data_IF_869629556084
#
_entry.id   IF_869629556084
#
_cell.length_a   1.000
_cell.length_b   1.000
_cell.length_c   1.000
_cell.angle_alpha   90.00
_cell.angle_beta   90.00
_cell.angle_gamma   90.00
#
_symmetry.space_group_name_H-M   'P 1'
#
loop_
_entity.id
_entity.type
_entity.pdbx_description
1 polymer ?
2 non-polymer ?
3 non-polymer ?
#
# COMPACT_ATOMS: atom_id res chain seq x y z
N UNK A 1 -18.44 7.98 2.07
CA UNK A 1 -17.98 6.60 2.22
C UNK A 1 -19.15 5.63 2.13
N UNK A 2 -18.90 4.47 1.54
CA UNK A 2 -19.93 3.46 1.37
C UNK A 2 -19.65 2.24 2.25
N UNK A 3 -20.59 1.92 3.12
CA UNK A 3 -20.44 0.79 4.03
C UNK A 3 -20.74 -0.51 3.28
N UNK A 4 -19.83 -1.47 3.36
CA UNK A 4 -20.00 -2.75 2.70
C UNK A 4 -19.58 -3.88 3.63
N UNK A 5 -20.55 -4.41 4.36
CA UNK A 5 -20.27 -5.49 5.28
C UNK A 5 -19.42 -5.05 6.45
N UNK A 6 -18.21 -5.59 6.51
CA UNK A 6 -17.28 -5.26 7.58
C UNK A 6 -16.26 -4.23 7.13
N UNK A 7 -16.35 -3.81 5.87
CA UNK A 7 -15.40 -2.85 5.32
C UNK A 7 -16.11 -1.60 4.82
N UNK A 8 -15.31 -0.59 4.48
CA UNK A 8 -15.81 0.67 3.95
C UNK A 8 -15.09 0.98 2.64
N UNK A 9 -15.83 1.43 1.65
CA UNK A 9 -15.24 1.75 0.35
C UNK A 9 -15.54 3.20 -0.02
N UNK A 10 -14.63 3.80 -0.76
CA UNK A 10 -14.77 5.18 -1.18
C UNK A 10 -14.10 5.39 -2.53
N UNK A 11 -14.74 6.13 -3.43
CA UNK A 11 -14.17 6.40 -4.73
C UNK A 11 -13.35 7.68 -4.70
N UNK A 12 -12.13 7.61 -5.21
CA UNK A 12 -11.25 8.76 -5.26
C UNK A 12 -11.21 9.33 -6.67
N UNK A 13 -11.14 8.42 -7.64
CA UNK A 13 -11.11 8.78 -9.04
C UNK A 13 -12.04 7.86 -9.82
N UNK A 14 -12.47 8.26 -11.03
CA UNK A 14 -13.39 7.45 -11.87
C UNK A 14 -12.93 6.00 -12.06
N UNK A 15 -11.64 5.74 -11.87
CA UNK A 15 -11.11 4.38 -12.03
C UNK A 15 -10.23 3.99 -10.83
N UNK A 16 -10.33 4.75 -9.75
CA UNK A 16 -9.53 4.48 -8.56
C UNK A 16 -10.41 4.49 -7.31
N UNK A 17 -10.52 3.33 -6.67
CA UNK A 17 -11.31 3.18 -5.46
C UNK A 17 -10.40 2.90 -4.27
N UNK A 18 -10.87 3.24 -3.08
CA UNK A 18 -10.12 3.03 -1.86
C UNK A 18 -10.92 2.14 -0.90
N UNK A 19 -10.26 1.17 -0.31
CA UNK A 19 -10.93 0.28 0.63
C UNK A 19 -10.36 0.49 2.03
N UNK A 20 -11.16 0.20 3.04
CA UNK A 20 -10.75 0.36 4.43
C UNK A 20 -11.10 -0.89 5.25
N UNK A 21 -10.06 -1.57 5.74
CA UNK A 21 -10.26 -2.76 6.55
C UNK A 21 -10.11 -2.41 8.03
N UNK A 22 -10.93 -3.02 8.88
CA UNK A 22 -10.88 -2.73 10.31
C UNK A 22 -10.55 -3.97 11.13
N UNK A 23 -9.54 -3.85 11.97
CA UNK A 23 -9.14 -4.93 12.84
C UNK A 23 -9.59 -4.66 14.26
N UNK A 24 -10.32 -5.60 14.84
CA UNK A 24 -10.80 -5.45 16.20
C UNK A 24 -9.72 -5.81 17.21
N UNK A 25 -9.23 -4.80 17.92
CA UNK A 25 -8.21 -5.01 18.93
C UNK A 25 -8.75 -4.65 20.30
N UNK A 26 -8.94 -5.66 21.16
CA UNK A 26 -9.49 -5.46 22.51
C UNK A 26 -8.66 -4.47 23.32
N UNK A 27 -9.34 -3.48 23.88
CA UNK A 27 -8.68 -2.47 24.68
C UNK A 27 -8.39 -1.21 23.90
N UNK A 28 -8.19 -1.34 22.59
CA UNK A 28 -7.89 -0.20 21.75
C UNK A 28 -9.11 0.20 20.91
N UNK A 29 -9.56 -0.72 20.08
CA UNK A 29 -10.71 -0.45 19.23
C UNK A 29 -10.57 -1.08 17.86
N UNK A 30 -10.85 -0.31 16.82
CA UNK A 30 -10.75 -0.80 15.46
C UNK A 30 -9.68 -0.05 14.67
N UNK A 31 -8.65 -0.78 14.25
CA UNK A 31 -7.58 -0.19 13.46
C UNK A 31 -7.94 -0.26 11.99
N UNK A 32 -7.91 0.89 11.33
CA UNK A 32 -8.26 0.96 9.92
C UNK A 32 -7.04 0.93 9.01
N UNK A 33 -7.11 0.10 7.98
CA UNK A 33 -6.04 -0.04 7.01
C UNK A 33 -6.63 0.16 5.62
N UNK A 34 -6.16 1.20 4.92
CA UNK A 34 -6.64 1.52 3.58
C UNK A 34 -5.86 0.80 2.49
N UNK A 35 -6.44 0.79 1.30
CA UNK A 35 -5.83 0.17 0.15
C UNK A 35 -6.33 0.79 -1.13
N UNK A 36 -5.75 0.45 -2.28
CA UNK A 36 -6.17 1.04 -3.53
C UNK A 36 -6.61 -0.02 -4.55
N UNK A 37 -7.66 0.32 -5.29
CA UNK A 37 -8.20 -0.55 -6.33
C UNK A 37 -8.29 0.25 -7.63
N UNK A 38 -7.45 -0.09 -8.60
CA UNK A 38 -7.42 0.61 -9.87
C UNK A 38 -7.85 -0.28 -11.02
N UNK A 39 -8.67 0.26 -11.91
CA UNK A 39 -9.14 -0.47 -13.07
C UNK A 39 -8.34 -0.07 -14.29
N UNK A 40 -7.77 -1.05 -14.98
CA UNK A 40 -6.99 -0.79 -16.18
C UNK A 40 -7.59 -1.51 -17.37
N UNK A 41 -8.53 -0.85 -18.02
CA UNK A 41 -9.21 -1.46 -19.15
C UNK A 41 -10.18 -2.53 -18.71
N UNK A 42 -9.85 -3.78 -19.00
CA UNK A 42 -10.71 -4.87 -18.62
C UNK A 42 -10.10 -5.72 -17.52
N UNK A 43 -9.15 -5.15 -16.79
CA UNK A 43 -8.49 -5.86 -15.71
C UNK A 43 -8.42 -4.98 -14.47
N UNK A 44 -8.40 -5.61 -13.30
CA UNK A 44 -8.32 -4.87 -12.04
C UNK A 44 -6.96 -5.06 -11.38
N UNK A 45 -6.42 -3.99 -10.83
CA UNK A 45 -5.13 -4.03 -10.15
C UNK A 45 -5.32 -3.56 -8.71
N UNK A 46 -4.94 -4.41 -7.76
CA UNK A 46 -5.12 -4.09 -6.36
C UNK A 46 -3.78 -3.84 -5.67
N UNK A 47 -3.76 -2.83 -4.81
CA UNK A 47 -2.58 -2.48 -4.04
C UNK A 47 -2.82 -2.78 -2.57
N UNK A 48 -1.99 -3.67 -2.02
CA UNK A 48 -2.07 -4.10 -0.62
C UNK A 48 -3.30 -4.97 -0.36
N UNK A 49 -3.31 -5.63 0.78
CA UNK A 49 -4.42 -6.49 1.16
C UNK A 49 -5.04 -5.98 2.46
N UNK A 50 -5.96 -6.75 3.02
CA UNK A 50 -6.63 -6.36 4.26
C UNK A 50 -5.87 -6.91 5.46
N UNK A 51 -6.44 -6.72 6.65
CA UNK A 51 -5.82 -7.21 7.88
C UNK A 51 -5.85 -8.73 7.93
N UNK A 52 -6.91 -9.31 7.39
CA UNK A 52 -7.07 -10.76 7.37
C UNK A 52 -7.47 -11.23 5.98
N UNK A 53 -7.30 -12.52 5.74
CA UNK A 53 -7.65 -13.11 4.45
C UNK A 53 -9.15 -12.99 4.21
N UNK A 54 -9.93 -13.18 5.27
CA UNK A 54 -11.38 -13.07 5.18
C UNK A 54 -11.80 -11.71 4.65
N UNK A 55 -11.22 -10.67 5.22
CA UNK A 55 -11.51 -9.30 4.81
C UNK A 55 -11.03 -9.05 3.39
N UNK A 56 -9.92 -9.69 3.03
CA UNK A 56 -9.38 -9.54 1.69
C UNK A 56 -10.33 -10.18 0.68
N UNK A 57 -10.95 -11.29 1.07
CA UNK A 57 -11.91 -11.98 0.22
C UNK A 57 -13.14 -11.09 0.03
N UNK A 58 -13.45 -10.30 1.06
CA UNK A 58 -14.58 -9.38 1.01
C UNK A 58 -14.33 -8.32 -0.04
N UNK A 59 -13.07 -7.91 -0.18
CA UNK A 59 -12.70 -6.91 -1.17
C UNK A 59 -12.91 -7.47 -2.57
N UNK A 60 -12.51 -8.73 -2.75
CA UNK A 60 -12.67 -9.42 -4.03
C UNK A 60 -14.14 -9.51 -4.40
N UNK A 61 -14.98 -9.66 -3.39
CA UNK A 61 -16.42 -9.73 -3.58
C UNK A 61 -16.93 -8.41 -4.13
N UNK A 62 -16.47 -7.31 -3.52
CA UNK A 62 -16.85 -5.98 -3.93
C UNK A 62 -16.41 -5.72 -5.37
N UNK A 63 -15.17 -6.11 -5.67
CA UNK A 63 -14.61 -5.94 -7.00
C UNK A 63 -15.47 -6.67 -8.05
N UNK A 64 -15.83 -7.91 -7.74
CA UNK A 64 -16.63 -8.72 -8.64
C UNK A 64 -18.05 -8.16 -8.78
N UNK A 65 -18.53 -7.53 -7.72
CA UNK A 65 -19.88 -6.97 -7.71
C UNK A 65 -19.98 -5.65 -8.47
N UNK A 66 -19.16 -4.69 -8.08
CA UNK A 66 -19.19 -3.36 -8.69
C UNK A 66 -18.47 -3.30 -10.04
N UNK A 67 -17.25 -3.80 -10.09
CA UNK A 67 -16.48 -3.74 -11.33
C UNK A 67 -16.77 -4.93 -12.24
N UNK A 68 -16.88 -6.11 -11.65
CA UNK A 68 -17.18 -7.36 -12.37
C UNK A 68 -16.02 -7.75 -13.30
N UNK A 69 -14.83 -7.26 -12.98
CA UNK A 69 -13.64 -7.56 -13.77
C UNK A 69 -12.66 -8.37 -12.93
N UNK A 70 -11.87 -9.22 -13.57
CA UNK A 70 -10.89 -10.06 -12.87
C UNK A 70 -9.64 -9.29 -12.46
N UNK A 71 -9.03 -9.68 -11.34
CA UNK A 71 -7.83 -9.05 -10.86
C UNK A 71 -6.60 -9.64 -11.54
N UNK A 72 -5.81 -8.80 -12.16
CA UNK A 72 -4.62 -9.26 -12.88
C UNK A 72 -3.51 -9.64 -11.90
N UNK A 73 -3.17 -8.71 -11.02
CA UNK A 73 -2.11 -8.94 -10.04
C UNK A 73 -2.30 -8.03 -8.83
N UNK A 74 -1.63 -8.37 -7.74
CA UNK A 74 -1.72 -7.58 -6.52
C UNK A 74 -0.32 -7.24 -6.02
N UNK A 75 -0.11 -5.98 -5.71
CA UNK A 75 1.17 -5.52 -5.21
C UNK A 75 1.04 -5.00 -3.79
N UNK A 76 1.89 -5.49 -2.89
CA UNK A 76 1.86 -5.06 -1.50
C UNK A 76 2.99 -4.08 -1.23
N UNK A 77 2.82 -3.26 -0.19
CA UNK A 77 3.83 -2.26 0.16
C UNK A 77 4.97 -2.83 1.02
N UNK A 78 4.64 -3.75 1.94
CA UNK A 78 5.68 -4.34 2.79
C UNK A 78 5.15 -5.57 3.51
N UNK A 79 6.08 -6.35 4.08
CA UNK A 79 5.75 -7.59 4.77
C UNK A 79 5.21 -7.35 6.18
N UNK A 80 4.06 -6.71 6.26
CA UNK A 80 3.44 -6.44 7.55
C UNK A 80 2.00 -6.95 7.55
N UNK A 81 1.51 -7.33 8.71
CA UNK A 81 0.15 -7.87 8.84
C UNK A 81 -0.92 -6.86 8.42
N UNK A 82 -0.61 -5.58 8.54
CA UNK A 82 -1.58 -4.54 8.21
C UNK A 82 -1.68 -4.29 6.70
N UNK A 83 -0.86 -5.00 5.92
CA UNK A 83 -0.88 -4.83 4.47
C UNK A 83 -0.79 -6.17 3.75
N UNK A 84 -0.27 -7.18 4.44
CA UNK A 84 -0.12 -8.52 3.88
C UNK A 84 -0.89 -9.54 4.69
N UNK A 85 -2.05 -9.13 5.20
CA UNK A 85 -2.86 -10.02 6.01
C UNK A 85 -3.73 -10.93 5.17
N UNK A 86 -3.85 -10.60 3.89
CA UNK A 86 -4.68 -11.41 3.00
C UNK A 86 -3.89 -11.97 1.83
N UNK A 87 -2.85 -12.73 2.13
CA UNK A 87 -2.02 -13.32 1.09
C UNK A 87 -2.61 -14.63 0.58
N UNK A 88 -3.13 -15.42 1.52
CA UNK A 88 -3.73 -16.71 1.18
C UNK A 88 -4.98 -16.51 0.34
N UNK A 89 -5.78 -15.50 0.69
CA UNK A 89 -6.99 -15.20 -0.04
C UNK A 89 -6.70 -14.91 -1.51
N UNK A 90 -5.57 -14.26 -1.76
CA UNK A 90 -5.16 -13.92 -3.12
C UNK A 90 -4.70 -15.17 -3.85
N UNK A 91 -3.91 -15.99 -3.16
CA UNK A 91 -3.40 -17.23 -3.75
C UNK A 91 -4.54 -18.21 -4.01
N UNK A 92 -5.52 -18.20 -3.12
CA UNK A 92 -6.69 -19.07 -3.24
C UNK A 92 -7.54 -18.65 -4.44
N UNK A 93 -7.52 -17.35 -4.72
CA UNK A 93 -8.27 -16.81 -5.84
C UNK A 93 -7.52 -17.04 -7.15
N UNK A 94 -6.20 -17.16 -7.04
CA UNK A 94 -5.37 -17.38 -8.20
C UNK A 94 -4.76 -16.10 -8.74
N UNK A 95 -4.71 -15.09 -7.88
CA UNK A 95 -4.16 -13.80 -8.26
C UNK A 95 -2.66 -13.75 -7.99
N UNK A 96 -1.90 -13.34 -9.02
CA UNK A 96 -0.45 -13.22 -8.91
C UNK A 96 -0.06 -12.13 -7.93
N UNK A 97 0.73 -12.48 -6.94
CA UNK A 97 1.16 -11.55 -5.92
C UNK A 97 2.58 -11.04 -6.17
N UNK A 98 2.74 -9.73 -6.13
CA UNK A 98 4.03 -9.10 -6.34
C UNK A 98 4.45 -8.35 -5.08
N UNK A 99 5.63 -8.65 -4.57
CA UNK A 99 6.14 -7.99 -3.38
C UNK A 99 7.64 -7.72 -3.52
N UNK A 100 8.16 -6.85 -2.66
CA UNK A 100 9.57 -6.52 -2.69
C UNK A 100 10.42 -7.74 -2.33
N UNK A 101 11.61 -7.84 -2.91
CA UNK A 101 12.51 -8.95 -2.65
C UNK A 101 12.77 -9.14 -1.16
N UNK A 102 13.00 -8.02 -0.46
CA UNK A 102 13.26 -8.08 0.97
C UNK A 102 12.01 -8.48 1.74
N UNK A 103 10.86 -8.03 1.25
CA UNK A 103 9.59 -8.35 1.89
C UNK A 103 9.34 -9.86 1.87
N UNK A 104 9.66 -10.49 0.75
CA UNK A 104 9.46 -11.93 0.60
C UNK A 104 10.46 -12.71 1.46
N UNK A 105 11.51 -12.04 1.90
CA UNK A 105 12.53 -12.65 2.72
C UNK A 105 12.20 -12.46 4.20
N UNK A 106 11.55 -11.34 4.52
CA UNK A 106 11.18 -11.03 5.90
C UNK A 106 9.80 -11.56 6.23
N UNK A 107 8.96 -11.78 5.21
CA UNK A 107 7.61 -12.26 5.40
C UNK A 107 7.55 -13.51 6.29
N UNK A 108 8.28 -14.59 5.96
CA UNK A 108 8.28 -15.82 6.78
C UNK A 108 8.70 -15.57 8.22
N UNK A 109 9.58 -14.59 8.41
CA UNK A 109 10.06 -14.24 9.75
C UNK A 109 8.96 -13.52 10.52
N UNK A 110 8.24 -12.66 9.82
CA UNK A 110 7.15 -11.90 10.42
C UNK A 110 5.93 -12.79 10.66
N UNK A 111 5.90 -13.93 10.00
CA UNK A 111 4.79 -14.85 10.16
C UNK A 111 3.77 -14.66 9.05
N UNK A 112 4.23 -14.10 7.94
CA UNK A 112 3.36 -13.84 6.80
C UNK A 112 3.77 -14.69 5.62
N UNK A 113 2.87 -14.87 4.66
CA UNK A 113 3.15 -15.66 3.47
C UNK A 113 3.74 -14.78 2.39
N UNK A 114 4.95 -15.10 1.96
CA UNK A 114 5.63 -14.34 0.91
C UNK A 114 4.86 -14.41 -0.40
N UNK A 115 5.01 -13.37 -1.20
CA UNK A 115 4.35 -13.28 -2.50
C UNK A 115 4.97 -14.25 -3.50
N UNK A 116 4.29 -14.45 -4.62
CA UNK A 116 4.77 -15.33 -5.66
C UNK A 116 5.87 -14.68 -6.48
N UNK A 117 5.84 -13.36 -6.58
CA UNK A 117 6.84 -12.63 -7.34
C UNK A 117 7.61 -11.66 -6.47
N UNK A 118 8.87 -11.46 -6.80
CA UNK A 118 9.73 -10.55 -6.07
C UNK A 118 10.16 -9.38 -6.95
N UNK A 119 9.90 -8.17 -6.49
CA UNK A 119 10.25 -6.97 -7.23
C UNK A 119 11.68 -6.54 -6.94
N UNK A 120 12.44 -6.31 -7.99
CA UNK A 120 13.81 -5.85 -7.84
C UNK A 120 13.86 -4.35 -8.04
N UNK A 121 14.68 -3.66 -7.27
CA UNK A 121 14.76 -2.22 -7.38
C UNK A 121 16.15 -1.75 -7.78
N UNK A 122 16.19 -0.61 -8.43
CA UNK A 122 17.44 -0.02 -8.89
C UNK A 122 18.10 0.81 -7.78
N UNK A 123 19.27 1.36 -8.07
CA UNK A 123 20.00 2.17 -7.09
C UNK A 123 19.35 3.53 -6.87
N UNK A 124 18.43 3.88 -7.76
CA UNK A 124 17.72 5.16 -7.65
C UNK A 124 16.39 4.97 -6.92
N UNK A 125 16.05 3.72 -6.63
CA UNK A 125 14.83 3.44 -5.91
C UNK A 125 13.72 2.96 -6.83
N UNK A 126 13.85 3.23 -8.13
CA UNK A 126 12.83 2.82 -9.09
C UNK A 126 12.80 1.31 -9.26
N UNK A 127 11.62 0.77 -9.54
CA UNK A 127 11.47 -0.66 -9.73
C UNK A 127 12.02 -1.08 -11.09
N UNK A 128 12.62 -2.25 -11.15
CA UNK A 128 13.16 -2.77 -12.39
C UNK A 128 12.03 -3.35 -13.23
N UNK A 129 11.79 -2.75 -14.41
CA UNK A 129 10.74 -3.20 -15.34
C UNK A 129 10.75 -4.71 -15.58
N UNK A 130 11.93 -5.32 -15.50
CA UNK A 130 12.06 -6.76 -15.71
C UNK A 130 11.21 -7.57 -14.75
N UNK A 131 11.14 -7.12 -13.50
CA UNK A 131 10.36 -7.81 -12.49
C UNK A 131 8.98 -7.20 -12.37
N UNK A 132 8.64 -6.32 -13.30
CA UNK A 132 7.33 -5.68 -13.31
C UNK A 132 6.68 -5.86 -14.68
N UNK A 133 6.20 -7.08 -14.97
CA UNK A 133 5.58 -7.40 -16.24
C UNK A 133 4.09 -7.07 -16.26
N UNK A 134 3.70 -6.15 -17.14
CA UNK A 134 2.31 -5.75 -17.30
C UNK A 134 1.77 -5.10 -16.03
N UNK A 135 2.49 -4.12 -15.51
CA UNK A 135 2.07 -3.43 -14.30
C UNK A 135 1.13 -2.29 -14.64
N UNK A 136 1.24 -1.82 -15.87
CA UNK A 136 0.40 -0.74 -16.34
C UNK A 136 0.66 0.57 -15.63
N UNK A 137 -0.38 1.13 -14.98
CA UNK A 137 -0.26 2.40 -14.27
C UNK A 137 0.41 2.27 -12.89
N UNK A 138 0.62 1.04 -12.44
CA UNK A 138 1.22 0.82 -11.14
C UNK A 138 2.74 1.02 -11.19
N UNK A 139 3.17 2.24 -10.89
CA UNK A 139 4.58 2.55 -10.88
C UNK A 139 5.11 2.38 -9.47
N UNK A 140 6.03 1.45 -9.30
CA UNK A 140 6.58 1.16 -7.98
C UNK A 140 7.90 1.90 -7.73
N UNK A 141 8.05 2.42 -6.53
CA UNK A 141 9.24 3.15 -6.15
C UNK A 141 9.63 2.81 -4.71
N UNK A 142 10.90 2.49 -4.51
CA UNK A 142 11.42 2.17 -3.19
C UNK A 142 12.14 3.40 -2.64
N UNK A 143 11.55 4.05 -1.63
CA UNK A 143 12.12 5.26 -1.04
C UNK A 143 13.37 4.97 -0.21
N UNK A 144 13.32 3.89 0.56
CA UNK A 144 14.44 3.53 1.39
C UNK A 144 13.97 3.06 2.75
N UNK A 145 14.86 3.04 3.75
CA UNK A 145 14.52 2.60 5.11
C UNK A 145 13.66 3.65 5.84
N UNK A 146 12.39 3.31 6.04
CA UNK A 146 11.48 4.21 6.72
C UNK A 146 10.70 3.50 7.80
N UNK A 147 9.46 3.13 7.50
CA UNK A 147 8.60 2.40 8.45
C UNK A 147 9.23 1.02 8.68
N UNK A 148 9.85 0.53 7.63
CA UNK A 148 10.57 -0.74 7.64
C UNK A 148 11.70 -0.63 6.63
N UNK A 149 12.41 -1.72 6.41
CA UNK A 149 13.51 -1.70 5.46
C UNK A 149 13.09 -2.31 4.13
N UNK A 150 11.84 -2.73 4.07
CA UNK A 150 11.29 -3.37 2.86
C UNK A 150 10.10 -2.59 2.30
N UNK A 151 9.76 -1.47 2.93
CA UNK A 151 8.62 -0.66 2.50
C UNK A 151 8.84 -0.02 1.13
N UNK A 152 7.79 -0.06 0.31
CA UNK A 152 7.84 0.53 -1.00
C UNK A 152 6.59 1.38 -1.22
N UNK A 153 6.64 2.26 -2.22
CA UNK A 153 5.52 3.13 -2.51
C UNK A 153 5.08 2.93 -3.96
N UNK A 154 3.80 3.13 -4.23
CA UNK A 154 3.28 2.95 -5.58
C UNK A 154 2.52 4.18 -6.04
N UNK A 155 2.81 4.61 -7.27
CA UNK A 155 2.13 5.75 -7.84
C UNK A 155 1.25 5.34 -8.99
N UNK A 156 0.05 5.92 -9.06
CA UNK A 156 -0.90 5.57 -10.12
C UNK A 156 -0.69 6.45 -11.33
N UNK A 157 0.06 5.94 -12.30
CA UNK A 157 0.35 6.68 -13.53
C UNK A 157 -0.94 7.00 -14.27
N UNK A 158 -1.02 8.21 -14.80
CA UNK A 158 -2.22 8.63 -15.50
C UNK A 158 -3.17 9.33 -14.55
N UNK A 159 -2.69 9.55 -13.33
CA UNK A 159 -3.46 10.21 -12.30
C UNK A 159 -2.51 10.91 -11.33
N UNK A 160 -3.01 11.93 -10.64
CA UNK A 160 -2.20 12.65 -9.66
C UNK A 160 -2.42 12.06 -8.28
N UNK A 161 -2.41 10.74 -8.22
CA UNK A 161 -2.63 10.02 -6.97
C UNK A 161 -1.47 9.07 -6.70
N UNK A 162 -0.98 9.08 -5.47
CA UNK A 162 0.13 8.23 -5.07
C UNK A 162 -0.16 7.57 -3.73
N UNK A 163 0.35 6.35 -3.54
CA UNK A 163 0.15 5.62 -2.31
C UNK A 163 1.42 5.66 -1.46
N UNK A 164 1.31 6.22 -0.27
CA UNK A 164 2.44 6.33 0.63
C UNK A 164 2.54 5.17 1.60
N UNK A 165 1.60 4.23 1.48
CA UNK A 165 1.59 3.06 2.36
C UNK A 165 1.47 3.43 3.83
N UNK A 166 2.29 2.79 4.64
CA UNK A 166 2.29 3.06 6.08
C UNK A 166 3.50 3.90 6.45
N UNK A 167 4.21 4.35 5.42
CA UNK A 167 5.40 5.16 5.61
C UNK A 167 5.00 6.62 5.83
N UNK A 168 4.27 7.17 4.86
CA UNK A 168 3.82 8.55 4.92
C UNK A 168 2.62 8.69 5.85
N UNK A 169 2.62 9.77 6.62
CA UNK A 169 1.54 10.07 7.54
C UNK A 169 0.76 11.28 7.02
N UNK A 170 -0.39 11.54 7.61
CA UNK A 170 -1.21 12.68 7.20
C UNK A 170 -0.64 13.97 7.77
N UNK A 171 -1.06 15.09 7.19
CA UNK A 171 -0.57 16.41 7.61
C UNK A 171 -1.16 16.83 8.96
N UNK A 172 -2.02 15.99 9.54
CA UNK A 172 -2.63 16.31 10.81
C UNK A 172 -2.23 15.29 11.87
N UNK A 173 -1.22 14.49 11.55
CA UNK A 173 -0.73 13.47 12.45
C UNK A 173 0.20 14.07 13.51
N UNK A 174 0.30 13.38 14.64
CA UNK A 174 1.17 13.83 15.73
C UNK A 174 2.27 12.81 15.97
N UNK A 175 2.08 11.62 15.44
CA UNK A 175 3.04 10.54 15.59
C UNK A 175 3.32 9.89 14.24
N UNK A 176 4.44 9.17 14.14
CA UNK A 176 4.81 8.50 12.91
C UNK A 176 4.21 7.09 12.87
N UNK A 177 3.65 6.66 13.99
CA UNK A 177 3.03 5.36 14.06
C UNK A 177 3.94 4.32 14.67
N UNK A 178 3.86 3.10 14.17
CA UNK A 178 4.69 2.01 14.67
C UNK A 178 6.13 2.16 14.18
N UNK A 179 7.02 2.49 15.09
CA UNK A 179 8.43 2.69 14.78
C UNK A 179 9.29 1.57 15.34
N UNK A 180 8.72 0.37 15.38
CA UNK A 180 9.44 -0.78 15.90
C UNK A 180 10.62 -1.17 15.03
N UNK A 181 10.32 -1.55 13.80
CA UNK A 181 11.35 -1.96 12.84
C UNK A 181 11.63 -0.83 11.88
N UNK A 182 11.29 0.38 12.30
CA UNK A 182 11.48 1.57 11.48
C UNK A 182 12.91 2.10 11.62
N UNK A 183 13.35 2.79 10.56
CA UNK A 183 14.68 3.38 10.55
C UNK A 183 14.58 4.83 10.98
N UNK A 184 15.08 5.11 12.17
CA UNK A 184 15.02 6.44 12.74
C UNK A 184 16.05 7.40 12.13
N UNK A 185 16.86 6.92 11.21
CA UNK A 185 17.88 7.77 10.60
C UNK A 185 17.57 8.11 9.14
N UNK A 186 16.95 7.19 8.43
CA UNK A 186 16.64 7.41 7.01
C UNK A 186 15.14 7.64 6.78
N UNK A 187 14.38 7.78 7.85
CA UNK A 187 12.94 7.99 7.73
C UNK A 187 12.62 9.25 6.93
N UNK A 188 13.21 10.38 7.33
CA UNK A 188 12.96 11.64 6.66
C UNK A 188 13.48 11.62 5.22
N UNK A 189 14.66 11.04 5.04
CA UNK A 189 15.28 10.94 3.72
C UNK A 189 14.41 10.14 2.77
N UNK A 190 13.88 9.03 3.27
CA UNK A 190 13.00 8.16 2.48
C UNK A 190 11.67 8.84 2.18
N UNK A 191 11.12 9.52 3.18
CA UNK A 191 9.84 10.23 3.01
C UNK A 191 9.97 11.30 1.93
N UNK A 192 11.09 12.01 1.94
CA UNK A 192 11.34 13.07 0.97
C UNK A 192 11.58 12.48 -0.42
N UNK A 193 12.14 11.27 -0.46
CA UNK A 193 12.43 10.60 -1.71
C UNK A 193 11.14 10.30 -2.46
N UNK A 194 10.12 9.86 -1.72
CA UNK A 194 8.82 9.55 -2.30
C UNK A 194 8.20 10.81 -2.91
N UNK A 195 8.33 11.92 -2.20
CA UNK A 195 7.80 13.18 -2.67
C UNK A 195 8.47 13.67 -3.93
N UNK A 196 9.76 13.36 -4.05
CA UNK A 196 10.53 13.76 -5.22
C UNK A 196 10.21 12.87 -6.41
N UNK A 197 10.00 11.58 -6.13
CA UNK A 197 9.68 10.62 -7.17
C UNK A 197 8.35 10.94 -7.83
N UNK A 198 7.36 11.31 -7.02
CA UNK A 198 6.04 11.66 -7.52
C UNK A 198 5.68 13.08 -7.08
N UNK A 199 6.21 14.10 -7.77
CA UNK A 199 5.97 15.51 -7.44
C UNK A 199 4.67 16.04 -8.02
N UNK A 200 4.07 15.28 -8.92
CA UNK A 200 2.82 15.70 -9.56
C UNK A 200 1.62 15.13 -8.82
N UNK A 201 1.86 14.21 -7.91
CA UNK A 201 0.79 13.59 -7.14
C UNK A 201 0.25 14.56 -6.10
N UNK A 202 -1.00 14.95 -6.24
CA UNK A 202 -1.63 15.87 -5.31
C UNK A 202 -2.34 15.10 -4.20
N UNK A 203 -2.86 13.93 -4.54
CA UNK A 203 -3.56 13.10 -3.57
C UNK A 203 -2.66 11.99 -3.06
N UNK A 204 -2.25 12.10 -1.81
CA UNK A 204 -1.41 11.11 -1.20
C UNK A 204 -2.24 10.21 -0.30
N UNK A 205 -2.48 8.99 -0.76
CA UNK A 205 -3.27 8.03 -0.02
C UNK A 205 -2.36 7.16 0.84
N UNK A 206 -2.75 6.94 2.08
CA UNK A 206 -1.97 6.13 2.99
C UNK A 206 -2.84 5.02 3.57
N UNK A 207 -2.27 4.22 4.46
CA UNK A 207 -3.00 3.11 5.03
C UNK A 207 -3.73 3.43 6.33
N UNK A 208 -3.25 4.39 7.11
CA UNK A 208 -3.90 4.70 8.38
C UNK A 208 -4.53 6.08 8.44
N UNK A 209 -4.67 6.71 7.28
CA UNK A 209 -5.27 8.02 7.21
C UNK A 209 -5.95 8.21 5.86
N UNK A 210 -7.00 9.03 5.85
CA UNK A 210 -7.72 9.32 4.61
C UNK A 210 -6.85 10.16 3.68
N UNK A 211 -6.98 9.95 2.35
CA UNK A 211 -6.21 10.67 1.33
C UNK A 211 -5.95 12.12 1.69
N UNK A 212 -4.69 12.49 1.77
CA UNK A 212 -4.30 13.85 2.11
C UNK A 212 -3.60 14.50 0.93
N UNK A 213 -3.13 15.71 1.13
CA UNK A 213 -2.43 16.46 0.09
C UNK A 213 -0.93 16.20 0.20
N UNK A 214 -0.14 16.98 -0.54
CA UNK A 214 1.31 16.82 -0.52
C UNK A 214 1.87 17.28 0.82
N UNK A 215 1.06 18.00 1.58
CA UNK A 215 1.45 18.48 2.89
C UNK A 215 1.73 17.31 3.84
N UNK A 216 1.13 16.18 3.54
CA UNK A 216 1.31 14.98 4.33
C UNK A 216 2.76 14.51 4.27
N UNK A 217 3.36 14.61 3.09
CA UNK A 217 4.74 14.20 2.88
C UNK A 217 5.68 15.08 3.68
N UNK A 218 5.51 16.40 3.53
CA UNK A 218 6.34 17.37 4.22
C UNK A 218 6.18 17.22 5.74
N UNK A 219 4.95 16.98 6.17
CA UNK A 219 4.66 16.82 7.59
C UNK A 219 5.38 15.60 8.14
N UNK A 220 5.32 14.50 7.39
CA UNK A 220 5.98 13.26 7.80
C UNK A 220 7.49 13.48 7.91
N UNK A 221 8.06 14.15 6.90
CA UNK A 221 9.48 14.43 6.87
C UNK A 221 9.90 15.34 8.01
N UNK A 222 9.05 16.30 8.33
CA UNK A 222 9.32 17.24 9.41
C UNK A 222 9.29 16.56 10.78
N UNK A 223 8.46 15.53 10.89
CA UNK A 223 8.35 14.78 12.13
C UNK A 223 9.50 13.79 12.24
N UNK A 224 9.89 13.22 11.10
CA UNK A 224 10.99 12.27 11.04
C UNK A 224 12.34 12.97 11.10
N UNK A 225 12.30 14.29 10.95
CA UNK A 225 13.51 15.11 10.99
C UNK A 225 13.92 15.36 12.43
N UNK A 226 13.16 14.78 13.35
CA UNK A 226 13.42 14.94 14.78
C UNK A 226 13.84 13.62 15.41
N UNK A 227 14.30 12.69 14.58
CA UNK A 227 14.73 11.39 15.06
C UNK A 227 16.24 11.30 15.02
X LIG B 1 -0.22 -0.36 9.89
X LIG C 1 4.01 -1.98 8.43
X LIG D 1 3.02 -3.24 12.29
X LIG D 1 2.09 -2.27 11.91
X LIG D 1 1.01 -1.99 12.75
X LIG D 1 0.86 -2.66 13.96
X LIG D 1 1.79 -3.62 14.33
X LIG D 1 2.87 -3.92 13.49
X LIG D 1 0.11 -0.98 12.42
X LIG D 1 -0.77 -0.55 13.41
X LIG D 1 -0.72 -1.17 14.66
X LIG D 1 -1.21 -0.54 15.79
X LIG D 1 -1.68 0.77 15.74
X LIG D 1 -2.16 1.38 16.89
X LIG D 1 -2.17 0.69 18.10
X LIG D 1 -1.69 -0.61 18.16
X LIG D 1 -1.22 -1.23 17.00
X LIG D 1 -0.21 -2.42 14.77
X LIG D 1 0.08 -0.49 11.30
X LIG D 1 -1.70 -1.28 19.33
X LIG D 1 -2.63 1.30 19.23
X LIG D 1 -1.66 0.44 13.14
X LIG D 1 3.77 -4.86 13.85
X LIG D 1 2.24 -1.62 10.74
X LIG D 1 -1.31 -2.20 19.20
X LIG D 1 -2.58 0.67 20.00
X LIG D 1 -2.30 0.55 13.90
X LIG D 1 4.47 -4.94 13.14
X LIG D 1 1.52 -0.94 10.62
#
# INVERSE_FOLDING_TARGET
DQRFGDLVFRQLAPNVWQHTSYLDMPGFGAVASNGLIVRDGGRVLVVDTAWTDDQTAQILNWIKQEINLPVALAVVTHAHQDKMGGMDALHAAGIATYANALSNQLAPQEGMVAAQHSLTFAANGWVEPATAPNFGPLKVFYPGPGHTSDNITVGIDGTDIAFGGCLIKDSKAKSLGNLGDADTEHYAASARAFGAAFPKASMIVMSHSAPDSRAAITHTARMADKL
ZN ZN
ZN ZN
QUE C1 C2 C3 C4 C5 C6 C9 C10 C11 C14 C15 C16 C17 C18 C19 O12 O13 O23 O24 O27 O29 O30 HO3 HO4 HO7 HO9 HO0
#
